data_IF_919231158523
#
_entry.id   IF_919231158523
#
_cell.length_a   1.000
_cell.length_b   1.000
_cell.length_c   1.000
_cell.angle_alpha   90.00
_cell.angle_beta   90.00
_cell.angle_gamma   90.00
#
_symmetry.space_group_name_H-M   'P 1'
#
loop_
_entity.id
_entity.type
_entity.pdbx_description
1 polymer ?
#
# COMPACT_ATOMS: atom_id res chain seq x y z
N UNK A 1 3.98 26.31 -92.97
CA UNK A 1 4.84 26.23 -91.58
C UNK A 1 4.02 25.80 -90.60
N UNK A 2 4.19 24.40 -90.51
CA UNK A 2 4.00 23.27 -89.61
C UNK A 2 4.77 23.13 -88.36
N UNK A 3 4.03 23.56 -87.10
CA UNK A 3 4.78 24.14 -85.79
C UNK A 3 4.51 22.50 -85.24
N UNK A 4 5.33 21.56 -85.27
CA UNK A 4 5.73 20.57 -84.08
C UNK A 4 5.88 20.58 -83.01
N UNK A 5 4.28 20.39 -82.43
CA UNK A 5 4.51 19.96 -81.00
C UNK A 5 5.53 19.19 -80.46
N UNK A 6 6.41 18.88 -79.39
CA UNK A 6 7.00 17.72 -78.83
C UNK A 6 6.50 17.30 -77.66
N UNK A 7 5.40 16.54 -77.13
CA UNK A 7 5.16 16.16 -75.42
C UNK A 7 6.30 15.86 -74.81
N UNK A 8 6.54 16.45 -73.51
CA UNK A 8 6.97 16.01 -72.68
C UNK A 8 6.78 15.53 -71.86
N UNK A 9 7.41 13.87 -71.47
CA UNK A 9 7.31 12.87 -70.89
C UNK A 9 7.72 13.58 -69.42
N UNK A 10 6.35 13.57 -68.03
CA UNK A 10 6.82 14.15 -67.28
C UNK A 10 6.79 12.78 -66.38
N UNK A 11 8.23 12.01 -66.14
CA UNK A 11 8.10 11.25 -65.41
C UNK A 11 7.86 11.22 -63.70
N UNK A 12 6.68 10.50 -63.36
CA UNK A 12 6.00 10.87 -62.28
C UNK A 12 6.66 10.03 -61.07
N UNK A 13 7.78 10.34 -60.62
CA UNK A 13 8.37 9.17 -59.70
C UNK A 13 7.80 9.33 -58.57
N UNK A 14 6.58 9.10 -58.74
CA UNK A 14 5.80 8.32 -56.83
C UNK A 14 7.15 7.63 -55.69
N UNK A 15 7.64 8.56 -55.14
CA UNK A 15 8.19 8.00 -54.05
C UNK A 15 7.28 7.71 -52.93
N UNK A 16 6.82 6.33 -53.19
CA UNK A 16 6.17 5.57 -51.82
C UNK A 16 6.95 5.78 -50.82
N UNK A 17 7.58 6.68 -49.85
CA UNK A 17 7.51 6.23 -48.85
C UNK A 17 6.84 5.35 -47.61
N UNK A 18 7.48 4.19 -47.44
CA UNK A 18 7.26 3.24 -46.55
C UNK A 18 7.67 3.81 -45.59
N UNK A 19 6.63 4.72 -44.62
CA UNK A 19 6.29 4.77 -43.44
C UNK A 19 6.21 3.18 -42.48
N UNK A 20 7.16 2.50 -42.62
CA UNK A 20 7.14 1.61 -41.88
C UNK A 20 6.76 1.85 -39.74
N UNK A 21 5.82 1.84 -39.74
CA UNK A 21 5.02 2.01 -38.49
C UNK A 21 6.07 0.62 -37.75
N UNK A 22 7.07 1.24 -37.68
CA UNK A 22 7.67 0.35 -36.07
C UNK A 22 7.09 0.47 -35.22
N UNK A 23 6.23 -0.41 -35.33
CA UNK A 23 5.05 -0.51 -33.63
C UNK A 23 6.33 -1.29 -32.39
N UNK A 24 7.04 -0.36 -32.16
CA UNK A 24 7.91 -1.10 -30.68
C UNK A 24 7.17 -2.52 -29.82
N UNK A 25 7.12 -3.11 -30.01
CA UNK A 25 6.69 -4.20 -29.53
C UNK A 25 7.19 -3.56 -28.09
N UNK A 26 6.07 -3.16 -26.47
CA UNK A 26 5.88 -3.25 -25.68
C UNK A 26 6.54 -4.54 -24.97
N UNK A 27 7.95 -4.52 -24.30
CA UNK A 27 8.02 -5.76 -23.38
C UNK A 27 7.34 -5.54 -22.03
N UNK A 28 6.85 -6.67 -21.91
CA UNK A 28 5.96 -7.04 -20.66
C UNK A 28 7.29 -6.61 -19.40
N UNK A 29 6.98 -5.76 -18.37
CA UNK A 29 7.73 -6.18 -16.95
C UNK A 29 7.56 -7.25 -16.31
N UNK A 30 6.15 -8.21 -16.44
CA UNK A 30 5.86 -9.20 -16.09
C UNK A 30 6.78 -10.31 -16.08
N UNK A 31 7.31 -11.00 -14.70
CA UNK A 31 7.71 -11.96 -14.98
C UNK A 31 6.87 -13.55 -15.02
N UNK A 32 7.00 -14.30 -16.10
CA UNK A 32 5.65 -14.95 -16.32
C UNK A 32 5.59 -16.10 -15.27
N UNK A 33 7.04 -16.87 -14.81
CA UNK A 33 7.25 -17.61 -13.79
C UNK A 33 6.81 -17.36 -12.50
N UNK A 34 7.22 -16.25 -11.96
CA UNK A 34 6.90 -15.28 -10.97
C UNK A 34 5.30 -14.88 -10.84
N UNK A 35 4.45 -14.94 -12.00
CA UNK A 35 3.61 -14.06 -11.87
C UNK A 35 2.22 -15.57 -11.50
N UNK A 36 2.39 -16.50 -12.64
CA UNK A 36 2.14 -17.86 -11.85
C UNK A 36 2.32 -18.41 -10.94
N UNK A 37 2.97 -18.16 -9.98
CA UNK A 37 3.59 -18.94 -8.37
C UNK A 37 2.95 -17.85 -7.73
N UNK A 38 2.75 -16.48 -8.05
CA UNK A 38 2.24 -15.66 -6.77
C UNK A 38 0.75 -15.79 -7.30
N UNK A 39 0.35 -16.18 -8.16
CA UNK A 39 -1.01 -16.23 -8.64
C UNK A 39 -1.71 -17.66 -8.00
N UNK A 40 -0.43 -18.98 -8.41
CA UNK A 40 -1.12 -20.23 -6.79
C UNK A 40 -1.13 -20.11 -5.65
N UNK A 41 -0.25 -19.10 -5.18
CA UNK A 41 0.17 -18.78 -3.54
C UNK A 41 -1.04 -17.69 -2.99
N UNK A 42 -1.99 -17.43 -3.86
CA UNK A 42 -2.67 -16.15 -3.61
C UNK A 42 -4.16 -16.84 -3.68
N UNK A 43 -4.30 -18.03 -4.82
CA UNK A 43 -5.95 -18.32 -5.01
C UNK A 43 -5.92 -19.62 -3.91
N UNK A 44 -4.80 -20.03 -3.84
CA UNK A 44 -4.44 -21.53 -2.24
C UNK A 44 -5.14 -20.88 -1.00
N UNK A 45 -4.38 -19.85 -0.97
CA UNK A 45 -4.85 -19.15 0.31
C UNK A 45 -6.49 -18.78 0.61
N UNK A 46 -6.94 -17.87 -0.65
CA UNK A 46 -8.24 -17.77 -0.95
C UNK A 46 -9.35 -18.38 -0.28
N UNK A 47 -9.21 -20.08 -1.18
CA UNK A 47 -9.77 -21.11 -1.13
C UNK A 47 -9.80 -21.64 0.48
N UNK A 48 -8.10 -21.36 1.36
CA UNK A 48 -8.06 -22.03 2.77
C UNK A 48 -9.25 -21.09 3.71
N UNK A 49 -9.35 -19.72 3.15
CA UNK A 49 -9.75 -18.51 4.24
C UNK A 49 -11.04 -18.32 4.10
N UNK A 50 -11.86 -18.96 2.62
CA UNK A 50 -13.11 -18.75 1.36
C UNK A 50 -13.02 -16.98 2.06
N UNK A 51 -11.89 -16.93 1.12
CA UNK A 51 -11.71 -14.98 0.73
C UNK A 51 -12.16 -14.98 -0.67
N UNK A 52 -13.53 -13.74 -1.18
CA UNK A 52 -14.34 -14.03 -2.22
C UNK A 52 -13.18 -12.99 -3.19
N UNK A 53 -12.13 -12.34 -2.97
CA UNK A 53 -11.79 -11.15 -3.97
C UNK A 53 -10.00 -11.05 -3.27
N UNK A 54 -8.86 -11.31 -4.20
CA UNK A 54 -8.02 -10.98 -3.29
C UNK A 54 -6.26 -9.90 -4.04
N UNK A 55 -5.79 -9.77 -3.95
CA UNK A 55 -4.78 -9.07 -5.25
C UNK A 55 -3.54 -9.12 -4.29
N UNK A 56 -2.64 -9.79 -5.13
CA UNK A 56 -1.04 -9.69 -4.72
C UNK A 56 -0.33 -9.02 -5.85
N UNK A 57 0.40 -8.04 -5.45
CA UNK A 57 1.66 -7.06 -6.46
C UNK A 57 2.80 -6.83 -6.34
N UNK A 58 3.30 -7.24 -7.31
CA UNK A 58 5.18 -7.84 -6.62
C UNK A 58 5.76 -6.46 -7.86
N UNK A 59 6.35 -5.32 -6.89
CA UNK A 59 7.48 -4.21 -7.77
C UNK A 59 8.51 -4.31 -7.00
N UNK A 60 9.38 -4.03 -8.08
CA UNK A 60 10.97 -3.53 -7.97
C UNK A 60 11.06 -2.58 -7.37
N UNK A 61 11.74 -2.41 -6.70
CA UNK A 61 11.83 -0.86 -5.81
C UNK A 61 12.58 0.29 -6.42
N UNK A 62 13.71 0.11 -7.95
CA UNK A 62 14.47 1.10 -8.24
C UNK A 62 13.63 1.80 -9.17
N UNK A 63 13.33 0.86 -10.37
CA UNK A 63 12.52 1.24 -11.51
C UNK A 63 10.55 1.08 -11.37
N UNK A 64 10.16 0.35 -10.89
CA UNK A 64 8.88 0.89 -10.35
C UNK A 64 8.21 -0.33 -11.42
N UNK A 65 8.92 -0.96 -11.99
CA UNK A 65 8.80 -2.21 -12.73
C UNK A 65 7.67 -3.81 -12.18
N UNK A 66 6.75 -3.56 -12.55
CA UNK A 66 5.65 -4.49 -11.73
C UNK A 66 6.15 -6.29 -12.67
N UNK A 67 6.65 -6.98 -11.73
CA UNK A 67 7.17 -8.02 -11.72
C UNK A 67 5.85 -9.15 -11.91
N UNK A 68 5.36 -9.43 -10.41
CA UNK A 68 3.89 -10.07 -10.92
C UNK A 68 2.23 -9.17 -10.54
N UNK A 69 1.40 -9.69 -10.78
CA UNK A 69 0.38 -8.61 -10.23
C UNK A 69 -0.75 -10.10 -10.52
N UNK A 70 -1.35 -10.49 -9.36
CA UNK A 70 -2.42 -11.60 -9.16
C UNK A 70 -3.82 -10.84 -9.04
N UNK A 71 -5.05 -11.69 -9.14
CA UNK A 71 -6.00 -11.44 -8.85
C UNK A 71 -6.66 -9.61 -9.27
N UNK A 72 -7.74 -9.20 -8.74
CA UNK A 72 -8.11 -7.61 -8.69
C UNK A 72 -8.40 -7.14 -7.85
N UNK A 73 -7.93 -6.33 -7.79
CA UNK A 73 -7.66 -4.94 -6.79
C UNK A 73 -9.09 -3.82 -6.73
N UNK A 74 -9.91 -3.75 -5.89
CA UNK A 74 -10.61 -2.33 -6.12
C UNK A 74 -10.38 -1.43 -5.07
N UNK A 75 -10.99 0.14 -5.44
CA UNK A 75 -10.49 0.84 -4.08
C UNK A 75 -11.21 0.42 -3.47
N UNK A 76 -10.56 0.71 -1.78
CA UNK A 76 -10.96 0.40 -0.69
C UNK A 76 -10.42 0.91 0.68
N UNK A 77 -11.20 1.09 1.88
CA UNK A 77 -10.75 1.71 3.16
C UNK A 77 -9.38 0.30 3.38
N UNK A 78 -8.38 1.15 4.16
CA UNK A 78 -6.94 0.39 4.17
C UNK A 78 -6.57 0.90 5.77
N UNK A 79 -6.11 -0.06 6.29
CA UNK A 79 -5.94 0.05 7.44
C UNK A 79 -4.05 0.55 7.40
N UNK A 80 -3.45 0.09 6.46
CA UNK A 80 -2.23 0.56 5.74
C UNK A 80 -1.76 2.05 6.15
N UNK A 81 -2.52 2.67 6.06
CA UNK A 81 -3.06 4.22 6.34
C UNK A 81 -2.08 4.72 7.49
N UNK A 82 -2.22 4.11 8.67
CA UNK A 82 -1.21 4.27 9.76
C UNK A 82 0.26 4.56 10.10
N UNK A 83 0.56 3.83 8.89
CA UNK A 83 2.34 4.05 8.41
C UNK A 83 2.22 5.66 7.58
N UNK A 84 1.50 5.93 6.57
CA UNK A 84 1.09 7.04 6.15
C UNK A 84 1.14 8.53 7.12
N UNK A 85 0.37 8.09 7.95
CA UNK A 85 -0.31 9.31 9.12
C UNK A 85 0.79 9.43 10.27
N UNK A 86 1.64 7.91 10.30
CA UNK A 86 2.83 8.55 10.79
C UNK A 86 3.83 9.11 10.40
N UNK A 87 4.65 8.86 9.71
CA UNK A 87 5.38 9.71 8.65
C UNK A 87 4.81 11.03 8.36
N UNK A 88 3.47 11.55 8.32
CA UNK A 88 3.04 12.79 8.00
C UNK A 88 3.12 13.60 9.46
N UNK A 89 2.60 12.72 10.81
CA UNK A 89 3.06 13.21 11.89
C UNK A 89 4.28 13.45 12.33
N UNK A 90 5.39 12.93 11.72
CA UNK A 90 6.87 12.73 12.21
C UNK A 90 7.49 13.98 11.66
N UNK A 91 6.87 14.17 10.42
CA UNK A 91 7.41 15.52 9.37
C UNK A 91 7.11 16.85 9.32
N UNK A 92 6.07 17.20 10.75
CA UNK A 92 5.53 18.11 11.60
C UNK A 92 6.42 18.52 12.15
N UNK A 93 7.51 18.06 13.23
CA UNK A 93 8.41 17.73 14.32
C UNK A 93 7.96 18.23 15.62
N UNK A 94 6.75 18.24 15.47
CA UNK A 94 6.42 18.10 16.95
C UNK A 94 6.29 16.41 17.98
N UNK A 95 6.30 15.25 16.82
CA UNK A 95 6.49 14.43 17.79
C UNK A 95 7.35 13.55 17.28
N UNK A 96 8.32 12.11 18.09
CA UNK A 96 8.92 11.33 18.11
C UNK A 96 7.96 10.18 18.52
N UNK A 97 9.07 8.93 17.77
CA UNK A 97 8.46 7.36 17.36
C UNK A 97 8.91 7.25 18.97
N UNK A 98 9.37 7.53 19.81
CA UNK A 98 10.08 7.20 21.72
C UNK A 98 8.82 8.22 22.41
N UNK A 99 8.09 8.95 21.55
CA UNK A 99 7.09 9.40 23.33
C UNK A 99 6.03 8.86 23.20
N UNK A 100 5.52 8.90 24.29
CA UNK A 100 4.29 7.82 25.09
C UNK A 100 2.98 8.68 24.06
N UNK A 101 1.89 7.79 24.67
CA UNK A 101 0.16 7.86 24.21
C UNK A 101 -0.42 7.49 24.99
N UNK A 102 -1.12 7.62 26.05
CA UNK A 102 -1.85 6.38 26.56
C UNK A 102 -3.07 6.63 26.15
N UNK A 103 -3.07 5.09 25.22
CA UNK A 103 -4.17 4.45 25.00
C UNK A 103 -5.22 4.01 25.77
N UNK A 104 -5.35 4.39 26.96
CA UNK A 104 -6.47 3.44 28.28
C UNK A 104 -6.16 2.31 28.01
N UNK A 105 -7.55 1.57 28.25
CA UNK A 105 -8.26 0.15 28.58
C UNK A 105 -8.33 -0.12 26.74
N UNK A 106 -7.37 0.84 25.98
CA UNK A 106 -8.11 0.28 24.34
C UNK A 106 -9.21 0.70 23.70
N UNK A 107 -9.88 1.47 24.61
CA UNK A 107 -11.57 2.00 24.29
C UNK A 107 -11.48 3.75 24.50
N UNK A 108 -11.76 4.83 23.61
CA UNK A 108 -11.83 6.09 23.38
C UNK A 108 -12.72 6.38 22.82
N UNK A 109 -13.68 8.05 24.00
CA UNK A 109 -14.82 8.19 23.08
C UNK A 109 -14.16 9.74 22.19
N UNK A 110 -14.67 9.70 20.76
CA UNK A 110 -14.26 10.61 19.61
C UNK A 110 -15.72 10.93 19.46
N UNK A 111 -16.18 12.74 20.07
CA UNK A 111 -17.73 13.18 19.89
C UNK A 111 -18.96 11.99 20.62
N UNK A 112 -19.23 11.34 19.74
CA UNK A 112 -20.17 10.92 19.55
C UNK A 112 -19.95 8.91 19.17
N UNK A 113 -18.54 8.45 18.83
CA UNK A 113 -18.10 7.80 18.12
C UNK A 113 -17.19 6.86 19.15
N UNK A 114 -17.07 5.66 19.07
CA UNK A 114 -16.19 4.93 19.80
C UNK A 114 -15.27 4.46 18.89
N UNK A 115 -13.50 4.74 18.98
CA UNK A 115 -12.59 4.18 18.47
C UNK A 115 -12.00 3.02 19.90
N UNK A 116 -11.93 2.14 18.70
CA UNK A 116 -11.33 0.70 19.64
C UNK A 116 -9.90 0.41 18.99
N UNK A 117 -9.00 -0.26 19.93
CA UNK A 117 -7.88 -0.99 19.65
C UNK A 117 -8.44 -2.76 19.70
N UNK A 118 -7.89 -3.32 18.57
CA UNK A 118 -8.15 -4.76 18.67
C UNK A 118 -8.11 -5.58 19.95
N UNK A 119 -6.85 -5.26 21.59
CA UNK A 119 -7.11 -5.44 22.67
C UNK A 119 -8.27 -5.28 23.20
N UNK A 120 -9.04 -4.18 23.16
CA UNK A 120 -9.68 -3.65 24.17
C UNK A 120 -10.51 -4.81 25.12
N UNK A 121 -10.78 -5.82 24.62
CA UNK A 121 -11.49 -6.43 25.39
C UNK A 121 -10.35 -7.48 26.63
N UNK A 122 -9.14 -7.26 26.40
CA UNK A 122 -8.40 -7.94 27.14
C UNK A 122 -7.34 -6.14 28.21
N UNK A 123 -8.02 -5.23 28.43
CA UNK A 123 -7.96 -4.23 28.85
C UNK A 123 -6.96 -3.13 28.29
N UNK A 124 -6.43 -3.19 26.61
CA UNK A 124 -6.05 -2.35 25.92
C UNK A 124 -4.35 -2.65 26.39
N UNK A 125 -3.74 -1.64 25.81
CA UNK A 125 -2.23 -1.67 25.94
C UNK A 125 -1.69 -0.28 27.16
N UNK A 126 -2.77 0.56 27.68
CA UNK A 126 -2.38 1.81 28.47
C UNK A 126 -1.30 2.52 27.88
N UNK A 127 -0.80 3.00 28.78
CA UNK A 127 0.45 3.73 28.40
C UNK A 127 1.76 3.02 27.51
N UNK A 128 1.74 3.47 26.14
CA UNK A 128 2.85 2.81 25.18
C UNK A 128 3.90 3.91 24.22
N UNK A 129 4.75 3.85 23.42
CA UNK A 129 5.76 4.42 22.89
C UNK A 129 4.68 4.30 21.86
N UNK A 130 4.93 5.75 20.61
CA UNK A 130 4.27 5.68 19.58
C UNK A 130 4.81 4.37 18.31
N UNK A 131 6.20 4.02 18.40
CA UNK A 131 6.76 2.95 18.23
C UNK A 131 6.00 1.71 18.09
N UNK A 132 6.06 1.36 19.48
CA UNK A 132 5.21 0.54 19.82
C UNK A 132 3.20 0.38 19.31
N UNK A 133 3.06 1.73 19.48
CA UNK A 133 1.58 1.67 18.95
C UNK A 133 1.41 1.24 17.36
N UNK A 134 2.33 1.20 16.53
CA UNK A 134 2.72 1.33 15.23
C UNK A 134 2.87 -0.47 15.12
N UNK A 135 3.86 -0.79 16.30
CA UNK A 135 3.97 -2.25 16.42
C UNK A 135 2.96 -3.10 16.54
N UNK A 136 1.39 -2.51 17.33
CA UNK A 136 0.58 -3.57 17.60
C UNK A 136 -0.33 -2.72 17.12
N UNK A 137 -0.54 -2.13 16.18
CA UNK A 137 -1.28 -1.67 15.25
C UNK A 137 -2.24 -0.55 16.17
N UNK A 138 -2.28 0.00 17.07
CA UNK A 138 -3.26 0.69 17.38
C UNK A 138 -3.84 1.61 17.06
N UNK A 139 -5.30 1.87 17.00
CA UNK A 139 -5.96 2.59 16.43
C UNK A 139 -6.00 4.28 17.19
N UNK A 140 -5.92 3.81 18.31
CA UNK A 140 -5.69 5.04 19.18
C UNK A 140 -4.54 5.94 19.43
N UNK A 141 -3.87 5.02 19.26
CA UNK A 141 -1.94 5.54 19.59
C UNK A 141 -2.02 6.16 17.90
N UNK A 142 -2.31 5.67 16.69
CA UNK A 142 -2.07 6.71 15.37
C UNK A 142 -2.69 7.34 15.64
N UNK A 143 -4.26 7.56 15.63
CA UNK A 143 -4.75 9.29 16.05
C UNK A 143 -4.70 10.32 17.18
N UNK A 144 -4.53 9.82 18.24
CA UNK A 144 -3.80 10.76 19.50
C UNK A 144 -2.06 11.25 19.41
N UNK A 145 -1.88 10.34 18.25
CA UNK A 145 -0.54 11.15 17.81
C UNK A 145 -0.48 12.04 16.65
N UNK A 146 -1.85 11.40 15.70
CA UNK A 146 -1.86 12.72 14.19
C UNK A 146 -2.65 13.77 14.95
N UNK A 147 -3.41 13.91 16.02
CA UNK A 147 -3.71 15.00 16.89
C UNK A 147 -3.15 15.97 17.26
N UNK A 148 -2.17 15.32 18.06
CA UNK A 148 -1.28 15.75 18.13
C UNK A 148 -0.23 16.67 17.36
N UNK A 149 -0.12 16.24 16.24
CA UNK A 149 1.08 16.56 15.69
C UNK A 149 0.42 17.60 14.33
N UNK A 150 -0.55 17.64 14.52
CA UNK A 150 -1.65 18.88 13.87
C UNK A 150 -2.62 19.83 14.37
N UNK A 151 -2.50 20.75 13.78
CA UNK A 151 -3.58 21.69 14.52
C UNK A 151 -5.28 21.82 14.05
N UNK A 152 -5.41 21.35 12.76
CA UNK A 152 -6.40 20.67 12.27
C UNK A 152 -6.59 20.24 11.33
N UNK A 153 -7.62 19.73 10.68
CA UNK A 153 -7.55 18.33 9.65
C UNK A 153 -7.36 18.92 8.43
N UNK A 154 -7.09 19.70 8.06
CA UNK A 154 -7.00 20.89 6.83
C UNK A 154 -5.73 20.82 6.96
N UNK A 155 -4.23 21.27 7.97
CA UNK A 155 -2.81 21.28 8.02
C UNK A 155 -2.60 19.12 7.20
N UNK A 156 -3.18 18.18 8.14
CA UNK A 156 -3.18 16.60 8.24
C UNK A 156 -3.00 16.66 6.70
N UNK A 157 -4.03 16.95 6.03
CA UNK A 157 -4.60 16.62 4.56
C UNK A 157 -4.10 17.34 3.91
N UNK A 158 -3.27 18.58 4.18
CA UNK A 158 -2.09 19.39 3.59
C UNK A 158 -0.70 18.63 3.09
N UNK A 159 -0.54 17.89 4.21
CA UNK A 159 0.40 16.90 4.64
C UNK A 159 0.39 16.03 3.53
N UNK A 160 -0.35 14.71 3.80
CA UNK A 160 -1.08 14.03 3.06
C UNK A 160 -0.23 14.17 1.34
N UNK A 161 -1.15 15.70 0.98
CA UNK A 161 -0.94 15.68 -0.42
C UNK A 161 0.69 16.46 -0.90
N UNK A 162 1.42 17.05 0.08
CA UNK A 162 2.58 17.19 -0.21
C UNK A 162 3.50 15.68 -0.39
N UNK A 163 3.15 15.16 0.61
CA UNK A 163 3.81 13.72 0.40
C UNK A 163 3.35 12.78 -0.53
N UNK A 164 2.55 13.48 -1.49
CA UNK A 164 1.97 12.86 -3.06
C UNK A 164 1.04 11.62 -2.14
N UNK A 165 0.41 11.17 -0.85
CA UNK A 165 -0.33 10.36 -0.74
C UNK A 165 -1.02 10.24 -1.94
N UNK A 166 -1.75 9.65 -2.63
CA UNK A 166 -2.73 9.61 -3.74
C UNK A 166 -4.08 8.26 -3.03
N UNK A 167 -5.07 8.90 -3.12
CA UNK A 167 -6.39 7.87 -2.72
C UNK A 167 -7.36 8.27 -4.12
N UNK A 168 -7.72 7.03 -4.40
CA UNK A 168 -9.14 7.48 -5.17
C UNK A 168 -10.60 8.51 -5.14
N UNK A 169 -10.66 8.43 -3.41
CA UNK A 169 -11.48 9.05 -2.78
C UNK A 169 -10.92 9.46 -1.79
N UNK A 170 -10.66 10.60 -0.73
CA UNK A 170 -10.73 10.82 0.60
C UNK A 170 -11.76 11.88 0.63
N UNK A 171 -12.40 11.87 1.71
CA UNK A 171 -13.49 12.44 2.42
C UNK A 171 -12.44 14.23 3.01
N UNK A 172 -12.98 14.83 2.50
CA UNK A 172 -11.82 15.85 3.20
C UNK A 172 -12.90 17.20 3.87
N UNK A 173 -11.98 18.08 4.65
CA UNK A 173 -13.24 18.84 4.93
C UNK A 173 -14.22 20.00 4.49
N UNK A 174 -14.34 19.94 3.27
CA UNK A 174 -14.75 20.48 2.39
C UNK A 174 -16.65 19.96 1.54
N UNK A 175 -15.68 18.41 1.94
CA UNK A 175 -16.97 17.36 1.43
C UNK A 175 -18.85 17.78 2.63
N UNK A 176 -19.70 17.19 2.57
CA UNK A 176 -20.70 17.12 2.84
C UNK A 176 -20.86 15.81 4.11
N UNK A 177 -20.09 15.00 3.57
CA UNK A 177 -19.79 14.27 4.66
C UNK A 177 -18.84 14.64 5.81
N UNK A 178 -18.43 15.03 5.27
CA UNK A 178 -17.07 16.00 6.81
C UNK A 178 -17.77 16.12 7.93
N UNK A 179 -17.84 15.33 9.16
CA UNK A 179 -17.68 15.79 10.48
C UNK A 179 -16.66 16.28 11.65
N UNK A 180 -16.91 16.29 12.73
CA UNK A 180 -15.89 16.64 13.72
C UNK A 180 -14.81 15.18 13.82
N UNK A 181 -15.65 13.89 13.81
CA UNK A 181 -15.08 12.68 13.72
C UNK A 181 -14.44 12.15 12.59
N UNK A 182 -14.60 12.86 11.35
CA UNK A 182 -13.72 12.57 9.85
C UNK A 182 -12.71 11.98 9.98
N UNK A 183 -11.76 13.35 10.31
CA UNK A 183 -10.50 12.93 10.16
C UNK A 183 -9.75 12.09 11.54
N UNK A 184 -10.20 11.28 12.72
CA UNK A 184 -10.06 10.58 13.12
C UNK A 184 -10.09 8.84 12.56
N UNK A 185 -11.11 9.27 12.01
CA UNK A 185 -11.29 7.79 11.58
C UNK A 185 -10.25 7.90 9.88
N UNK A 186 -9.97 8.81 9.05
CA UNK A 186 -9.51 8.78 7.94
C UNK A 186 -7.61 8.44 8.75
N UNK A 187 -7.34 8.81 9.67
CA UNK A 187 -5.83 8.64 10.08
C UNK A 187 -5.85 6.89 10.17
N UNK A 188 -6.85 6.22 10.63
CA UNK A 188 -6.65 4.93 10.57
C UNK A 188 -6.86 4.21 9.61
N UNK A 189 -7.41 4.81 8.14
CA UNK A 189 -7.49 4.32 7.10
C UNK A 189 -9.01 4.23 6.24
N UNK A 190 -9.94 4.96 7.30
CA UNK A 190 -11.56 4.97 6.80
C UNK A 190 -11.52 6.23 6.26
N UNK A 191 -12.87 6.09 5.52
CA UNK A 191 -13.14 7.81 4.80
C UNK A 191 -12.67 8.20 3.80
N UNK A 192 -11.62 6.83 3.45
CA UNK A 192 -10.83 7.34 2.08
C UNK A 192 -11.23 5.67 1.43
N UNK A 193 -10.60 5.75 -0.20
CA UNK A 193 -10.94 4.53 -1.51
C UNK A 193 -9.67 4.74 -1.94
N UNK A 194 -8.94 3.70 -1.53
CA UNK A 194 -7.57 3.38 -1.62
C UNK A 194 -7.23 2.30 -2.63
N UNK A 195 -6.83 2.20 -4.02
CA UNK A 195 -6.01 1.13 -4.75
C UNK A 195 -5.08 0.36 -4.05
N UNK A 196 -4.58 -1.24 -3.94
CA UNK A 196 -3.42 -1.49 -3.32
C UNK A 196 -2.10 -1.10 -4.32
N UNK A 197 -2.03 -1.03 -5.58
CA UNK A 197 -0.90 -0.62 -6.07
C UNK A 197 -1.04 1.23 -5.44
N UNK A 198 -1.97 2.01 -5.61
CA UNK A 198 -1.41 2.90 -5.23
C UNK A 198 -1.22 2.92 -3.69
N UNK A 199 -1.78 2.35 -2.74
CA UNK A 199 -0.95 1.87 -1.21
C UNK A 199 0.77 1.60 -1.44
N UNK A 200 0.59 0.58 -2.86
CA UNK A 200 1.88 -0.44 -2.58
C UNK A 200 3.13 1.14 -3.15
N UNK A 201 2.49 1.93 -4.01
CA UNK A 201 3.28 3.20 -4.83
C UNK A 201 4.03 3.71 -3.58
N UNK A 202 3.11 4.34 -2.54
CA UNK A 202 3.75 5.05 -1.14
C UNK A 202 4.71 3.79 -0.42
N UNK A 203 4.60 2.56 0.08
CA UNK A 203 5.55 2.09 0.38
C UNK A 203 6.42 1.53 -0.17
N UNK A 204 6.83 1.54 -1.32
CA UNK A 204 7.98 1.65 -2.68
C UNK A 204 8.41 2.38 -2.15
N UNK A 205 8.15 3.69 -2.16
CA UNK A 205 8.60 5.32 -1.88
C UNK A 205 9.48 5.09 -0.67
N UNK A 206 8.73 4.46 0.27
CA UNK A 206 9.04 4.33 2.27
C UNK A 206 10.78 3.60 1.61
N UNK A 207 10.42 2.49 0.88
CA UNK A 207 11.87 1.10 0.75
C UNK A 207 12.43 2.08 0.16
N UNK A 208 12.48 2.88 -0.52
CA UNK A 208 13.44 3.63 -1.76
C UNK A 208 13.88 4.85 -1.28
N UNK A 209 13.94 4.97 0.21
CA UNK A 209 14.62 6.25 1.02
C UNK A 209 13.93 7.49 0.29
N UNK A 210 12.50 7.13 0.34
CA UNK A 210 11.71 8.55 0.06
C UNK A 210 11.74 8.94 -1.22
N UNK A 211 12.45 8.05 -1.95
CA UNK A 211 11.95 8.26 -3.73
C UNK A 211 10.28 7.44 -4.19
N UNK A 212 9.29 8.30 -4.62
CA UNK A 212 8.53 7.80 -5.24
C UNK A 212 8.71 7.65 -6.88
N UNK A 213 8.63 6.39 -7.79
CA UNK A 213 8.92 5.99 -8.77
C UNK A 213 7.14 5.61 -9.19
N UNK A 214 7.27 5.66 -10.84
CA UNK A 214 5.91 5.04 -11.24
C UNK A 214 5.99 3.97 -11.76
N UNK A 215 4.93 3.00 -11.12
CA UNK A 215 4.50 1.28 -11.43
C UNK A 215 4.77 1.52 -12.60
N UNK A 216 4.56 0.01 -13.42
CA UNK A 216 5.11 0.73 -15.01
C UNK A 216 4.91 -1.07 -15.25
N UNK A 217 3.82 -1.54 -16.18
CA UNK A 217 3.92 -2.79 -17.13
C UNK A 217 4.55 -3.20 -18.17
N UNK A 218 5.11 -2.30 -18.14
CA UNK A 218 5.75 -2.40 -19.76
C UNK A 218 7.62 -1.56 -19.74
N UNK A 219 8.40 -2.36 -20.23
CA UNK A 219 10.24 -1.62 -20.09
C UNK A 219 10.11 -0.61 -20.36
N UNK A 220 10.72 0.62 -19.88
CA UNK A 220 11.23 1.99 -20.28
C UNK A 220 12.08 2.79 -19.04
N UNK A 221 11.75 4.20 -19.15
CA UNK A 221 12.90 4.72 -18.47
C UNK A 221 11.55 4.90 -17.41
N UNK A 222 12.59 4.63 -16.09
CA UNK A 222 11.93 5.09 -15.00
C UNK A 222 11.59 6.24 -14.56
N UNK A 223 10.23 6.38 -14.64
CA UNK A 223 9.84 8.35 -13.73
C UNK A 223 9.82 8.57 -12.44
N UNK A 224 10.14 9.40 -12.12
CA UNK A 224 10.28 9.64 -10.91
C UNK A 224 8.54 10.22 -10.75
N UNK A 225 8.25 9.98 -10.07
CA UNK A 225 7.16 10.80 -9.65
C UNK A 225 6.78 12.06 -8.55
N UNK A 226 7.48 11.78 -7.74
CA UNK A 226 8.14 12.66 -6.40
C UNK A 226 9.44 12.29 -5.72
N UNK A 227 10.63 12.64 -6.12
CA UNK A 227 12.11 13.12 -5.63
C UNK A 227 12.29 12.31 -4.36
N UNK A 228 11.38 12.74 -3.24
CA UNK A 228 11.33 13.02 -1.67
C UNK A 228 10.05 13.18 -1.04
N UNK A 229 9.01 12.05 -0.68
CA UNK A 229 7.89 12.45 0.30
C UNK A 229 8.02 12.90 1.73
N UNK A 230 8.92 12.66 1.97
CA UNK A 230 9.30 13.16 3.33
C UNK A 230 10.72 13.46 3.68
N UNK A 231 11.43 13.52 5.03
CA UNK A 231 12.74 14.04 5.04
C UNK A 231 13.40 12.72 5.48
N UNK A 232 14.41 12.50 4.81
CA UNK A 232 15.13 10.95 4.96
C UNK A 232 15.21 10.64 6.41
N UNK A 233 15.30 11.29 7.40
CA UNK A 233 15.51 10.82 8.68
C UNK A 233 14.26 10.29 9.20
N UNK A 234 12.82 10.79 8.99
CA UNK A 234 11.82 10.30 9.27
C UNK A 234 11.49 8.85 8.16
N UNK A 235 11.97 9.07 6.99
CA UNK A 235 11.67 7.76 6.24
C UNK A 235 12.46 6.62 6.63
N UNK A 236 13.60 6.60 7.72
CA UNK A 236 14.67 5.73 7.90
C UNK A 236 14.14 5.63 9.39
N UNK A 237 13.33 6.44 10.29
CA UNK A 237 12.79 6.48 11.44
C UNK A 237 11.25 5.21 11.00
N UNK A 238 10.55 5.33 9.81
CA UNK A 238 9.72 4.03 9.47
C UNK A 238 10.41 3.26 9.52
N UNK A 239 11.08 3.15 8.12
CA UNK A 239 12.11 1.78 7.51
C UNK A 239 12.21 0.74 9.12
N UNK A 240 13.01 1.54 10.01
CA UNK A 240 13.44 1.12 11.07
C UNK A 240 11.99 0.26 11.93
N UNK A 241 10.71 0.82 12.15
CA UNK A 241 9.91 0.35 12.66
C UNK A 241 8.88 -0.36 11.87
N UNK A 242 8.76 -0.24 10.50
CA UNK A 242 8.30 -1.23 9.89
C UNK A 242 9.18 -2.43 9.69
N UNK A 243 10.70 -2.75 10.01
CA UNK A 243 11.48 -4.18 10.32
C UNK A 243 10.62 -4.74 12.05
N UNK A 244 10.54 -3.55 12.90
CA UNK A 244 10.06 -4.31 13.97
C UNK A 244 8.77 -4.38 14.03
N UNK A 245 7.91 -4.08 13.45
CA UNK A 245 6.72 -4.55 13.30
C UNK A 245 6.93 -5.82 12.80
N UNK A 246 7.59 -6.21 11.92
CA UNK A 246 7.75 -7.53 11.33
C UNK A 246 8.91 -8.32 12.40
N UNK A 247 9.39 -7.77 12.72
CA UNK A 247 10.36 -8.88 14.13
C UNK A 247 9.69 -9.07 15.09
N UNK A 248 8.97 -8.10 15.84
CA UNK A 248 8.43 -8.12 17.74
C UNK A 248 6.60 -7.88 17.09
N UNK A 249 6.64 -7.45 16.39
CA UNK A 249 5.07 -6.98 16.36
C UNK A 249 4.21 -8.03 15.56
N UNK A 250 2.63 -7.45 15.41
CA UNK A 250 1.59 -7.93 14.42
C UNK A 250 2.10 -8.67 13.18
N UNK A 251 2.97 -8.08 12.38
CA UNK A 251 3.85 -8.54 11.33
C UNK A 251 4.31 -9.60 11.42
N UNK A 252 4.94 -10.16 12.39
CA UNK A 252 5.70 -11.58 12.63
C UNK A 252 5.33 -12.70 11.82
N UNK A 253 4.01 -12.65 11.42
CA UNK A 253 3.20 -13.84 10.59
C UNK A 253 4.15 -13.67 8.34
N UNK A 254 4.34 -12.13 8.39
CA UNK A 254 5.15 -12.07 7.30
C UNK A 254 6.51 -12.00 7.43
N UNK A 255 7.34 -12.24 8.02
CA UNK A 255 8.66 -12.17 8.34
C UNK A 255 9.69 -14.01 7.37
N UNK A 256 10.49 -14.30 7.35
CA UNK A 256 11.32 -15.07 6.31
C UNK A 256 12.61 -15.34 7.04
N UNK A 257 12.67 -16.86 7.35
CA UNK A 257 13.93 -16.78 7.89
C UNK A 257 15.24 -16.76 6.84
N UNK A 258 14.75 -16.59 5.84
CA UNK A 258 16.03 -16.50 4.86
C UNK A 258 16.51 -15.15 4.57
N UNK A 259 15.60 -14.06 4.58
CA UNK A 259 16.10 -12.60 4.83
C UNK A 259 15.21 -11.88 5.69
N UNK A 260 15.90 -10.81 5.85
CA UNK A 260 15.18 -9.81 6.85
C UNK A 260 14.09 -9.01 5.86
N UNK A 261 12.81 -8.79 6.27
CA UNK A 261 11.37 -8.25 5.68
C UNK A 261 10.97 -6.87 6.69
N UNK A 262 10.83 -6.14 6.22
CA UNK A 262 10.12 -4.70 6.72
C UNK A 262 8.40 -4.48 5.76
N UNK A 263 7.37 -4.07 6.95
CA UNK A 263 5.88 -4.37 6.71
C UNK A 263 5.02 -3.97 7.67
N UNK A 264 3.72 -3.56 7.13
CA UNK A 264 3.12 -3.43 7.93
C UNK A 264 1.98 -4.29 7.64
N UNK A 265 1.05 -4.53 8.62
CA UNK A 265 -0.52 -5.05 8.68
C UNK A 265 -1.86 -3.90 8.79
N UNK A 266 -2.46 -4.79 7.75
CA UNK A 266 -3.89 -3.94 7.69
C UNK A 266 -5.18 -4.71 7.83
N UNK A 267 -6.04 -3.91 8.49
CA UNK A 267 -7.05 -4.62 9.31
C UNK A 267 -8.58 -4.31 9.01
N UNK A 268 -9.28 -3.98 8.08
CA UNK A 268 -10.43 -2.99 7.97
C UNK A 268 -11.92 -3.24 7.74
N UNK A 269 -12.53 -3.19 8.49
CA UNK A 269 -13.53 -3.51 8.72
C UNK A 269 -15.04 -2.89 7.83
N UNK A 270 -15.04 -3.17 6.67
CA UNK A 270 -15.67 -2.61 5.91
C UNK A 270 -16.87 -2.41 5.60
N UNK A 271 -18.32 -3.91 5.37
CA UNK A 271 -19.46 -3.13 5.47
C UNK A 271 -19.76 -4.17 6.25
N UNK A 272 -21.23 -4.11 6.95
CA UNK A 272 -22.19 -5.06 7.45
C UNK A 272 -22.97 -5.28 6.31
N UNK A 273 -23.67 -6.63 6.95
CA UNK A 273 -24.47 -7.09 5.78
C UNK A 273 -25.78 -7.93 6.80
N UNK A 274 -26.99 -7.41 6.54
CA UNK A 274 -28.31 -8.48 7.59
C UNK A 274 -28.40 -9.46 6.62
N UNK A 275 -28.44 -10.62 6.55
CA UNK A 275 -29.06 -11.39 6.36
C UNK A 275 -30.99 -11.73 6.65
N UNK A 276 -31.28 -11.29 5.28
CA UNK A 276 -32.85 -11.31 5.54
C UNK A 276 -33.33 -12.51 6.26
N UNK A 277 -32.87 -13.60 6.36
CA UNK A 277 -32.89 -14.61 6.67
C UNK A 277 -33.34 -15.30 7.81
N UNK A 278 -32.08 -14.58 8.87
CA UNK A 278 -31.71 -14.90 9.99
C UNK A 278 -31.28 -14.04 11.04
N UNK A 279 -31.50 -12.71 11.09
CA UNK A 279 -31.06 -11.64 11.71
C UNK A 279 -29.56 -11.43 12.17
N UNK A 280 -28.58 -12.31 11.66
CA UNK A 280 -27.53 -12.18 11.40
C UNK A 280 -26.65 -11.08 10.83
N UNK A 281 -26.05 -10.56 11.68
CA UNK A 281 -25.04 -9.37 10.81
C UNK A 281 -23.65 -9.74 10.62
N UNK A 282 -23.34 -10.02 9.23
CA UNK A 282 -22.62 -9.97 8.90
C UNK A 282 -21.34 -9.08 8.57
N UNK A 283 -20.20 -8.95 8.63
CA UNK A 283 -18.66 -7.85 8.29
C UNK A 283 -17.86 -8.29 7.23
N UNK A 284 -17.79 -7.52 6.22
CA UNK A 284 -16.61 -7.90 5.52
C UNK A 284 -15.79 -6.84 6.14
N UNK A 285 -14.46 -7.91 5.58
CA UNK A 285 -13.25 -7.19 6.00
C UNK A 285 -12.25 -7.13 5.14
N UNK A 286 -11.26 -6.27 4.91
CA UNK A 286 -10.24 -6.03 4.02
C UNK A 286 -8.82 -6.35 5.38
N UNK A 287 -8.17 -7.52 4.83
CA UNK A 287 -7.07 -7.69 5.36
C UNK A 287 -6.19 -7.70 4.56
N UNK A 288 -4.81 -6.67 4.84
CA UNK A 288 -3.69 -6.39 4.26
C UNK A 288 -2.26 -6.86 4.90
N UNK A 289 -1.01 -6.78 4.23
CA UNK A 289 0.29 -6.53 4.33
C UNK A 289 0.71 -5.49 3.39
N UNK A 290 1.67 -5.31 3.13
CA UNK A 290 2.68 -4.26 2.80
C UNK A 290 3.57 -4.34 3.15
N UNK A 291 4.36 -4.55 2.26
CA UNK A 291 6.12 -4.47 2.76
C UNK A 291 7.10 -4.54 2.02
N UNK A 292 8.36 -4.66 2.39
CA UNK A 292 9.63 -4.90 0.56
C UNK A 292 10.59 -5.72 1.94
N UNK A 293 11.69 -6.06 0.95
CA UNK A 293 12.79 -7.07 1.09
C UNK A 293 13.45 -7.12 0.22
N UNK A 294 15.16 -7.39 0.46
CA UNK A 294 15.57 -6.88 1.67
C UNK A 294 15.48 -5.78 2.78
N UNK A 295 15.28 -6.11 4.37
CA UNK A 295 14.69 -4.48 4.45
C UNK A 295 16.17 -3.74 4.35
N UNK A 296 16.81 -3.93 4.86
CA UNK A 296 18.24 -3.10 4.67
C UNK A 296 18.96 -2.38 3.45
N UNK A 297 18.53 -3.63 2.17
CA UNK A 297 18.93 -3.12 0.95
C UNK A 297 17.60 -3.40 -0.12
N UNK A 298 16.58 -2.57 -0.06
CA UNK A 298 15.26 -2.85 -0.38
C UNK A 298 15.24 -3.52 -1.89
N UNK A 299 14.60 -4.70 -2.70
CA UNK A 299 14.92 -4.71 -3.67
C UNK A 299 13.43 -4.73 -4.44
N UNK A 300 12.43 -5.49 -3.70
CA UNK A 300 11.36 -5.94 -3.99
C UNK A 300 10.28 -5.14 -2.90
N UNK A 301 9.36 -4.54 -3.48
CA UNK A 301 7.85 -4.30 -2.51
C UNK A 301 7.02 -4.82 -3.09
N UNK A 302 6.26 -5.52 -2.04
CA UNK A 302 4.67 -6.73 -2.24
C UNK A 302 3.25 -6.24 -1.50
N UNK A 303 2.36 -5.78 -2.14
CA UNK A 303 0.75 -5.92 -1.55
C UNK A 303 0.37 -7.16 -1.64
N UNK A 304 0.04 -7.42 -0.32
CA UNK A 304 -1.57 -8.59 -0.75
C UNK A 304 -2.84 -7.90 -0.09
N UNK A 305 -3.66 -7.76 -0.81
CA UNK A 305 -4.89 -7.42 -0.12
C UNK A 305 -6.04 -8.41 -0.65
N UNK A 306 -7.16 -8.84 0.69
CA UNK A 306 -7.85 -9.98 0.45
C UNK A 306 -8.96 -9.62 1.52
N UNK A 307 -9.75 -9.82 0.45
CA UNK A 307 -11.54 -9.44 1.18
C UNK A 307 -12.35 -10.88 1.72
N UNK A 308 -13.08 -10.43 2.60
CA UNK A 308 -13.74 -12.06 2.93
C UNK A 308 -14.75 -11.63 4.44
N UNK A 309 -15.31 -12.28 4.31
CA UNK A 309 -16.71 -12.04 5.09
C UNK A 309 -16.54 -13.28 6.20
N UNK A 310 -16.97 -12.27 7.83
CA UNK A 310 -16.68 -12.75 9.16
C UNK A 310 -15.46 -13.24 9.81
N UNK A 311 -15.39 -13.03 10.81
CA UNK A 311 -14.12 -13.47 11.98
C UNK A 311 -13.62 -14.81 11.63
N UNK A 312 -12.60 -15.18 12.09
CA UNK A 312 -11.66 -14.17 12.42
C UNK A 312 -11.42 -13.32 10.96
N UNK A 313 -10.14 -12.00 11.15
CA UNK A 313 -9.74 -11.28 9.91
C UNK A 313 -8.48 -10.95 10.98
N UNK A 314 -7.56 -11.17 10.02
CA UNK A 314 -5.62 -10.66 10.78
C UNK A 314 -4.95 -10.30 9.52
N UNK A 315 -4.50 -8.80 9.59
CA UNK A 315 -3.62 -9.21 8.16
C UNK A 315 -2.32 -10.01 8.55
N UNK A 316 -1.79 -9.92 9.15
CA UNK A 316 -0.38 -10.52 9.21
C UNK A 316 -0.78 -12.14 9.43
N UNK A 317 -1.83 -12.85 10.10
CA UNK A 317 -2.06 -14.29 9.26
C UNK A 317 -2.74 -14.78 8.25
N UNK A 318 -3.11 -13.84 7.59
CA UNK A 318 -3.70 -14.11 6.34
C UNK A 318 -2.73 -13.25 4.86
N UNK A 319 -3.02 -12.06 4.52
CA UNK A 319 -1.84 -11.45 3.96
C UNK A 319 -0.70 -11.82 4.15
N UNK A 320 -0.21 -11.56 5.70
CA UNK A 320 1.12 -11.97 5.83
C UNK A 320 1.81 -12.92 5.38
N UNK A 321 1.25 -14.21 5.93
CA UNK A 321 1.41 -15.32 5.00
C UNK A 321 1.62 -15.48 3.97
N UNK A 322 0.55 -15.14 2.58
CA UNK A 322 0.67 -14.73 1.64
C UNK A 322 2.16 -14.38 0.73
N UNK A 323 2.08 -13.22 1.58
CA UNK A 323 3.59 -12.09 1.38
C UNK A 323 5.00 -12.81 1.40
N UNK A 324 4.79 -13.50 2.96
CA UNK A 324 5.95 -14.26 3.28
C UNK A 324 6.30 -15.39 2.75
N UNK A 325 5.25 -16.21 1.88
CA UNK A 325 6.02 -17.48 0.75
C UNK A 325 6.10 -16.80 -0.45
N UNK A 326 5.45 -15.64 -0.94
CA UNK A 326 6.02 -14.97 -2.22
C UNK A 326 7.57 -14.50 -1.89
N UNK A 327 8.17 -14.00 -0.75
CA UNK A 327 9.39 -13.18 -0.02
C UNK A 327 10.33 -14.58 -0.15
N UNK A 328 9.60 -15.70 0.26
CA UNK A 328 10.78 -17.05 0.42
C UNK A 328 11.20 -17.53 -1.18
N UNK A 329 9.65 -18.00 -1.72
CA UNK A 329 9.97 -18.22 -3.25
C UNK A 329 11.20 -16.99 -4.39
N UNK A 330 10.65 -16.39 -3.84
CA UNK A 330 11.03 -14.85 -4.56
C UNK A 330 13.57 -15.04 -4.14
N UNK A 331 13.67 -15.02 -2.82
CA UNK A 331 14.92 -15.43 -2.45
C UNK A 331 15.79 -16.73 -3.12
N UNK A 332 14.90 -17.76 -2.81
CA UNK A 332 15.44 -18.83 -3.38
C UNK A 332 15.53 -19.02 -4.77
N UNK A 333 14.75 -18.29 -5.64
CA UNK A 333 15.10 -18.22 -7.05
C UNK A 333 15.88 -17.47 -7.71
N UNK A 334 16.22 -16.09 -6.84
CA UNK A 334 17.21 -14.65 -7.16
C UNK A 334 18.27 -14.91 -6.43
N UNK A 335 18.47 -15.63 -5.43
CA UNK A 335 19.80 -16.02 -4.48
C UNK A 335 20.17 -14.80 -3.78
N UNK A 336 18.75 -14.17 -3.32
CA UNK A 336 18.70 -12.70 -2.69
C UNK A 336 19.03 -13.32 -1.39
N UNK A 337 20.01 -12.58 -0.46
CA UNK A 337 20.48 -12.90 0.77
C UNK A 337 21.26 -13.38 1.23
N UNK A 338 22.31 -14.78 0.21
CA UNK A 338 23.01 -15.57 0.47
C UNK A 338 24.49 -14.46 0.65
N UNK A 339 25.44 -14.25 1.20
CA UNK A 339 26.58 -13.57 1.54
C UNK A 339 26.98 -14.84 2.94
#
# INVERSE_FOLDING_TARGET
MKKIFKPIVILLICMTSLFTNCRQEKVSTIDPVLQDTVTAILERKMNEINAYSAQAIVMEVQTGEIKAMAGEGKPQESGLMRTVSMLAALETGKVKLSDTVDTREGVIMIHDRVMKDHNWTRGGYGEITRLKGMMVSSNIANYLTTKEAFENEQTYIDMLHRMNYDAERMVTPQDSGWNNTAWAWLSIGYNQMVYPFQMLTFYNAIANGGKMVKPILYKGETEVIKPQIASKENVDSIQMALTLIVKEGLGKPAGSDKVQVAGATGTTQLRMFENNTNDKIFHEYNVEFCGYFPADDPQYSIIVSINKIGLPASGGLMAGRVFSEIVDYMVDKDNLGKE
#
